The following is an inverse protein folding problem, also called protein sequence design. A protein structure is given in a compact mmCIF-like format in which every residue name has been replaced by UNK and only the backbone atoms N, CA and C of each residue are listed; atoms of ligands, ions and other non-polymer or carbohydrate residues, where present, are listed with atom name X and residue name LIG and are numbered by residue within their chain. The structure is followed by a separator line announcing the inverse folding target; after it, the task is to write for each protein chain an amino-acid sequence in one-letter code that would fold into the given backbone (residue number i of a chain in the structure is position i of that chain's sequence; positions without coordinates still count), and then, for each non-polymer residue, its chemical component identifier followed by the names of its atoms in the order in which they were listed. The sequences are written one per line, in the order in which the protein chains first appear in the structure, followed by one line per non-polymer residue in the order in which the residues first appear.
data_IF_748712026788
#
_entry.id   IF_748712026788
#
_cell.length_a   1.000
_cell.length_b   1.000
_cell.length_c   1.000
_cell.angle_alpha   90.00
_cell.angle_beta   90.00
_cell.angle_gamma   90.00
#
_symmetry.space_group_name_H-M   'P 1'
#
loop_
_entity.id
_entity.type
_entity.pdbx_description
1 polymer ?
#
# COMPACT_ATOMS: atom_id res chain seq x y z
N UNK A 1 6.80 -28.40 21.39
CA UNK A 1 7.07 -26.55 21.41
C UNK A 1 8.02 -26.18 20.76
N UNK A 2 7.84 -25.68 19.91
CA UNK A 2 8.91 -24.56 18.91
C UNK A 2 9.42 -23.41 19.74
N UNK A 3 10.65 -23.75 19.97
CA UNK A 3 11.40 -22.43 20.67
C UNK A 3 11.25 -21.31 20.19
N UNK A 4 11.53 -20.20 21.24
CA UNK A 4 10.48 -18.95 21.35
C UNK A 4 11.53 -17.90 20.04
N UNK A 5 11.05 -17.61 19.08
CA UNK A 5 11.87 -16.54 18.33
C UNK A 5 12.49 -15.62 18.75
N UNK A 6 13.54 -15.49 18.06
CA UNK A 6 14.85 -14.70 18.31
C UNK A 6 14.33 -13.48 18.25
N UNK A 7 13.88 -13.22 17.00
CA UNK A 7 13.71 -11.88 16.27
C UNK A 7 12.52 -11.95 15.38
N UNK A 8 11.56 -10.65 15.35
CA UNK A 8 10.58 -10.49 14.59
C UNK A 8 11.18 -10.46 13.28
N UNK A 9 10.56 -11.10 12.62
CA UNK A 9 10.84 -10.81 10.84
C UNK A 9 9.95 -10.34 10.24
N UNK A 10 9.81 -9.67 9.01
CA UNK A 10 9.15 -9.07 8.31
C UNK A 10 7.66 -9.30 8.10
N UNK A 11 7.52 -10.63 7.80
CA UNK A 11 5.93 -11.70 7.79
C UNK A 11 5.38 -11.53 9.09
N UNK A 12 6.01 -11.04 9.93
CA UNK A 12 5.96 -11.15 11.22
C UNK A 12 4.81 -9.49 11.84
N UNK A 13 5.32 -8.64 11.24
CA UNK A 13 4.85 -7.19 11.00
C UNK A 13 3.36 -7.06 10.64
N UNK A 14 2.45 -6.99 11.63
CA UNK A 14 0.99 -6.31 11.00
C UNK A 14 0.82 -5.28 10.06
N UNK A 15 1.90 -4.43 10.38
CA UNK A 15 1.96 -3.32 9.63
C UNK A 15 2.37 -3.63 8.01
N UNK A 16 3.22 -4.65 8.28
CA UNK A 16 3.60 -5.61 6.87
C UNK A 16 2.15 -6.16 5.78
N UNK A 17 1.79 -6.82 7.07
CA UNK A 17 0.74 -7.63 6.51
C UNK A 17 -0.47 -6.89 5.78
N UNK A 18 -0.82 -6.17 7.19
CA UNK A 18 -2.00 -4.86 6.28
C UNK A 18 -1.66 -3.95 4.90
N UNK A 19 -0.29 -3.68 4.50
CA UNK A 19 -0.24 -3.20 3.68
C UNK A 19 0.06 -4.38 2.60
N UNK A 20 0.41 -5.21 2.48
CA UNK A 20 -0.29 -6.24 1.47
C UNK A 20 -1.67 -6.90 1.01
N UNK A 21 -2.27 -6.95 2.42
CA UNK A 21 -3.47 -6.66 2.24
C UNK A 21 -4.48 -5.66 1.30
N UNK A 22 -3.80 -4.49 1.53
CA UNK A 22 -4.27 -3.44 0.86
C UNK A 22 -3.62 -3.49 -0.91
N UNK A 23 -2.90 -4.18 -0.74
CA UNK A 23 -2.00 -3.99 -2.24
C UNK A 23 -3.02 -5.08 -2.68
N UNK A 24 -3.35 -6.55 -2.53
CA UNK A 24 -4.98 -7.16 -2.91
C UNK A 24 -5.93 -6.28 -3.03
N UNK A 25 -6.44 -5.51 -2.41
CA UNK A 25 -7.52 -5.06 -2.58
C UNK A 25 -7.22 -3.46 -3.74
N UNK A 26 -6.27 -2.88 -3.56
CA UNK A 26 -5.70 -1.79 -4.55
C UNK A 26 -5.75 -2.42 -5.92
N UNK A 27 -5.21 -3.66 -6.25
CA UNK A 27 -5.15 -4.16 -7.07
C UNK A 27 -6.76 -4.92 -7.70
N UNK A 28 -7.46 -5.53 -7.37
CA UNK A 28 -9.02 -5.87 -7.54
C UNK A 28 -9.49 -4.68 -8.03
N UNK A 29 -9.57 -3.36 -7.30
CA UNK A 29 -9.68 -1.95 -8.11
C UNK A 29 -8.92 -1.67 -9.24
N UNK A 30 -7.35 -1.63 -9.39
CA UNK A 30 -6.97 -1.58 -10.68
C UNK A 30 -7.09 -2.63 -11.83
N UNK A 31 -7.50 -3.54 -11.37
CA UNK A 31 -7.97 -4.28 -12.73
C UNK A 31 -9.59 -4.18 -13.45
N UNK A 32 -10.07 -3.46 -12.22
CA UNK A 32 -11.71 -3.48 -12.41
C UNK A 32 -11.85 -1.85 -13.52
N UNK A 33 -10.47 -1.29 -13.59
CA UNK A 33 -10.80 0.21 -13.90
C UNK A 33 -10.50 -0.26 -15.87
N UNK A 34 -11.40 0.94 -16.57
CA UNK A 34 -11.53 0.45 -18.03
C UNK A 34 -9.70 1.25 -18.11
N UNK A 35 -9.23 0.76 -19.35
CA UNK A 35 -8.24 0.68 -19.63
C UNK A 35 -7.35 1.64 -19.77
N UNK A 36 -8.36 2.92 -20.41
CA UNK A 36 -7.98 4.71 -20.40
C UNK A 36 -7.65 5.16 -18.69
N UNK A 37 -8.58 4.81 -17.72
CA UNK A 37 -8.54 5.24 -16.55
C UNK A 37 -7.45 4.36 -15.88
N UNK A 38 -7.20 3.19 -16.00
CA UNK A 38 -6.15 2.42 -15.63
C UNK A 38 -4.44 3.52 -15.97
N UNK A 39 -4.57 3.77 -17.02
CA UNK A 39 -3.38 4.74 -17.84
C UNK A 39 -3.46 6.05 -16.78
N UNK A 40 -4.42 6.64 -16.63
CA UNK A 40 -4.37 7.94 -15.94
C UNK A 40 -4.59 8.16 -14.84
N UNK A 41 -5.07 7.07 -13.96
CA UNK A 41 -5.57 7.20 -12.32
C UNK A 41 -5.11 6.13 -11.88
N UNK A 42 -5.43 4.61 -13.12
CA UNK A 42 -5.02 3.24 -12.01
C UNK A 42 -3.90 3.08 -11.87
N UNK A 43 -2.74 3.55 -12.51
CA UNK A 43 -1.29 3.30 -12.69
C UNK A 43 -0.52 4.29 -11.70
N UNK A 44 -0.54 5.40 -11.39
CA UNK A 44 0.00 5.82 -10.12
C UNK A 44 -0.82 5.58 -8.91
N UNK A 45 -2.30 5.22 -8.71
CA UNK A 45 -2.56 4.70 -7.59
C UNK A 45 -2.43 3.49 -7.41
N UNK A 46 -2.28 2.53 -8.09
CA UNK A 46 -1.55 0.97 -7.78
C UNK A 46 -0.20 1.33 -7.45
N UNK A 47 0.52 2.00 -7.99
CA UNK A 47 2.10 2.47 -7.52
C UNK A 47 2.07 3.32 -6.17
N UNK A 48 0.99 3.79 -6.03
CA UNK A 48 1.35 4.59 -4.80
C UNK A 48 0.85 3.34 -3.55
N UNK A 49 -0.03 2.94 -4.03
CA UNK A 49 -0.51 1.59 -2.85
C UNK A 49 0.41 0.30 -2.95
N UNK A 50 1.29 -0.14 -3.91
CA UNK A 50 2.52 -1.10 -3.80
C UNK A 50 3.28 -0.79 -2.92
N UNK A 51 3.87 0.55 -3.05
CA UNK A 51 4.85 1.19 -1.97
C UNK A 51 4.72 1.41 -1.11
N UNK A 52 3.69 1.17 -0.71
CA UNK A 52 3.29 1.21 1.01
C UNK A 52 4.41 -0.30 1.54
N UNK A 53 3.53 -1.27 1.17
CA UNK A 53 4.48 -2.48 1.64
C UNK A 53 6.11 -2.61 1.34
N UNK A 54 6.51 -1.77 0.14
CA UNK A 54 7.54 -1.83 -0.52
C UNK A 54 8.79 -0.88 0.56
N UNK A 55 8.35 0.25 0.67
CA UNK A 55 9.07 1.26 1.84
C UNK A 55 8.93 0.07 3.20
N UNK A 56 8.19 -0.57 3.35
CA UNK A 56 7.71 -1.34 5.01
C UNK A 56 8.91 -2.10 4.78
N UNK A 57 8.93 -3.04 3.74
CA UNK A 57 9.58 -3.81 3.60
C UNK A 57 11.51 -3.55 3.45
N UNK A 58 11.77 -2.47 2.74
CA UNK A 58 12.97 -1.90 2.03
C UNK A 58 13.80 -1.00 4.07
N UNK A 59 12.68 -0.59 4.60
CA UNK A 59 13.05 0.20 5.62
C UNK A 59 13.33 -0.98 7.04
N UNK A 60 12.64 -2.20 6.75
CA UNK A 60 13.12 -3.01 8.14
C UNK A 60 14.49 -3.74 7.64
N UNK A 61 14.84 -3.67 6.38
CA UNK A 61 16.23 -4.21 5.98
C UNK A 61 17.21 -3.27 6.02
N UNK A 62 16.79 -1.95 6.85
CA UNK A 62 18.16 -0.94 6.99
C UNK A 62 18.40 -1.20 8.44
N UNK A 63 19.72 -1.11 8.68
CA UNK A 63 20.28 -1.34 10.33
C UNK A 63 20.35 0.13 11.06
N UNK A 64 19.88 1.03 10.30
CA UNK A 64 20.11 2.31 11.64
C UNK A 64 18.74 2.89 11.44
N UNK A 65 18.32 2.94 12.86
CA UNK A 65 17.04 3.28 13.20
C UNK A 65 16.65 4.54 12.30
N UNK A 66 17.46 5.34 12.52
CA UNK A 66 17.24 6.64 10.98
C UNK A 66 16.39 6.50 9.47
N UNK A 67 16.93 5.40 9.02
CA UNK A 67 17.17 4.91 8.30
C UNK A 67 15.71 4.32 7.77
N UNK A 68 15.58 3.87 8.70
CA UNK A 68 14.16 2.67 8.95
C UNK A 68 13.16 3.88 8.81
N UNK A 69 13.18 5.20 9.73
CA UNK A 69 12.21 5.77 9.97
C UNK A 69 11.24 6.36 8.97
N UNK A 70 12.63 6.93 7.79
CA UNK A 70 12.42 7.40 6.66
C UNK A 70 11.35 6.81 5.88
N UNK A 71 11.97 5.48 5.53
CA UNK A 71 11.18 4.44 4.95
C UNK A 71 9.60 4.36 5.35
N UNK A 72 9.07 4.56 6.67
CA UNK A 72 8.10 4.71 7.69
C UNK A 72 6.90 6.06 6.61
N UNK A 73 8.16 6.76 6.91
CA UNK A 73 7.49 8.48 6.48
C UNK A 73 6.95 8.68 5.47
N UNK A 74 8.26 7.68 4.51
CA UNK A 74 7.71 7.28 2.93
C UNK A 74 6.47 6.73 2.35
N UNK A 75 6.56 5.28 3.32
CA UNK A 75 5.24 4.54 3.16
C UNK A 75 3.63 5.50 3.73
N UNK A 76 3.57 5.90 5.06
CA UNK A 76 2.79 7.26 5.07
C UNK A 76 2.47 8.04 4.17
N UNK A 77 3.59 8.26 3.77
CA UNK A 77 2.98 9.50 2.41
C UNK A 77 2.42 8.75 0.78
N UNK A 78 2.89 8.01 1.07
CA UNK A 78 2.29 6.80 -0.23
C UNK A 78 0.53 6.77 0.07
N UNK A 79 0.87 5.97 1.16
CA UNK A 79 -1.13 5.65 2.04
C UNK A 79 -1.83 6.79 1.78
N UNK A 80 -1.44 8.60 1.98
CA UNK A 80 -1.99 9.39 1.80
C UNK A 80 -2.45 9.56 0.33
N UNK A 81 -1.17 9.28 -0.70
CA UNK A 81 -1.40 9.26 -2.35
C UNK A 81 -2.10 8.61 -2.30
N UNK A 82 -2.13 7.40 -2.09
CA UNK A 82 -3.18 5.75 -2.86
C UNK A 82 -4.87 6.35 -2.13
N UNK A 83 -5.04 6.22 -0.98
CA UNK A 83 -6.84 6.36 -0.19
C UNK A 83 -7.08 7.88 -0.57
N UNK A 84 -6.31 8.91 0.30
CA UNK A 84 -6.76 10.61 0.28
C UNK A 84 -6.74 11.19 -1.10
N UNK A 85 -5.89 10.85 -2.12
CA UNK A 85 -5.83 11.07 -3.25
C UNK A 85 -6.66 11.04 -4.35
N UNK A 86 -5.77 9.71 -4.78
CA UNK A 86 -5.99 8.73 -5.93
C UNK A 86 -7.32 7.91 -6.16
N UNK A 87 -7.50 6.88 -4.81
CA UNK A 87 -9.18 6.60 -4.82
C UNK A 87 -10.45 7.00 -4.28
N UNK A 88 -10.32 8.76 -3.46
CA UNK A 88 -10.89 9.85 -3.95
C UNK A 88 -11.18 10.66 -5.11
N UNK A 89 -10.16 10.67 -5.92
CA UNK A 89 -10.70 10.96 -7.68
C UNK A 89 -11.14 9.94 -8.45
N UNK A 90 -10.92 8.57 -7.86
CA UNK A 90 -11.38 7.81 -8.88
C UNK A 90 -12.86 7.45 -8.63
N UNK A 91 -13.27 7.62 -7.38
CA UNK A 91 -14.68 8.12 -6.92
C UNK A 91 -15.59 8.84 -7.09
N UNK A 92 -14.95 10.30 -7.27
CA UNK A 92 -15.64 11.50 -7.60
C UNK A 92 -15.93 11.79 -8.83
N UNK A 93 -15.22 10.95 -9.69
CA UNK A 93 -15.22 10.87 -11.35
C UNK A 93 -16.09 9.55 -11.16
N UNK A 94 -16.87 8.70 -10.55
CA UNK A 94 -17.73 7.85 -10.67
C UNK A 94 -16.59 6.52 -11.96
N UNK A 95 -15.64 5.78 -11.20
CA UNK A 95 -14.59 5.28 -12.24
C UNK A 95 -14.79 3.94 -11.55
N UNK A 96 -15.06 4.28 -10.02
CA UNK A 96 -15.46 3.05 -9.18
C UNK A 96 -16.92 3.38 -8.25
N UNK A 97 -17.19 2.35 -8.21
CA UNK A 97 -18.82 2.54 -7.04
C UNK A 97 -18.38 2.14 -5.87
N UNK A 98 -19.64 3.22 -5.23
CA UNK A 98 -19.57 3.61 -3.64
C UNK A 98 -19.56 2.25 -2.71
N UNK A 99 -20.20 1.32 -3.25
CA UNK A 99 -20.59 -0.34 -2.31
C UNK A 99 -19.26 -1.39 -2.55
N UNK A 100 -18.08 -0.63 -3.43
CA UNK A 100 -17.42 -1.46 -3.33
C UNK A 100 -16.10 -1.37 -2.47
N UNK A 101 -15.97 -0.32 -1.36
CA UNK A 101 -15.09 -0.01 -0.15
C UNK A 101 -15.38 0.91 0.41
N UNK A 102 -16.26 0.09 1.41
CA UNK A 102 -17.30 0.87 3.00
C UNK A 102 -16.51 0.58 4.26
#
# INVERSE_FOLDING_TARGET
MSAPKSYITLSDLEVYQLARELSQYGFEVYTSLHWRTQKIMGDPFITATDSIGANIAEGYARYHFRERLKFCYIARGSLAESSDHWLELLRERNQISGDTYA
#
